data_IF_153775832928
#
_entry.id   IF_153775832928
#
_cell.length_a   1.000
_cell.length_b   1.000
_cell.length_c   1.000
_cell.angle_alpha   90.00
_cell.angle_beta   90.00
_cell.angle_gamma   90.00
#
_symmetry.space_group_name_H-M   'P 1'
#
loop_
_entity.id
_entity.type
_entity.pdbx_description
1 polymer ?
#
# COMPACT_ATOMS: atom_id res chain seq x y z
N UNK A 1 12.58 -8.30 -13.32
CA UNK A 1 13.11 -7.73 -14.22
C UNK A 1 12.18 -7.11 -15.42
N UNK A 2 11.19 -7.60 -15.75
CA UNK A 2 9.96 -7.22 -16.44
C UNK A 2 9.56 -5.86 -16.10
N UNK A 3 9.41 -5.66 -14.36
CA UNK A 3 8.83 -4.48 -14.11
C UNK A 3 9.73 -3.33 -14.22
N UNK A 4 11.08 -3.69 -13.94
CA UNK A 4 12.59 -2.58 -14.64
C UNK A 4 12.36 -2.09 -15.43
N UNK A 5 11.98 -2.84 -16.78
CA UNK A 5 11.70 -2.80 -18.34
C UNK A 5 11.02 -1.25 -18.38
N UNK A 6 9.58 -1.56 -17.96
CA UNK A 6 8.33 -0.59 -18.42
C UNK A 6 7.74 -0.88 -17.51
N UNK A 7 6.52 0.00 -17.05
CA UNK A 7 5.89 0.16 -15.64
C UNK A 7 6.26 -0.19 -14.45
N UNK A 8 7.09 0.20 -14.16
CA UNK A 8 7.75 0.42 -12.60
C UNK A 8 6.79 1.26 -11.97
N UNK A 9 6.44 0.73 -10.67
CA UNK A 9 5.56 1.02 -9.48
C UNK A 9 4.06 1.03 -9.83
N UNK A 10 3.78 0.32 -11.08
CA UNK A 10 1.99 0.30 -11.77
C UNK A 10 1.55 -1.12 -10.84
N UNK A 11 1.32 -2.30 -11.45
CA UNK A 11 1.02 -3.15 -10.51
C UNK A 11 1.43 -4.36 -11.61
N UNK A 12 1.30 -5.90 -10.64
CA UNK A 12 1.50 -6.76 -11.04
C UNK A 12 0.27 -7.87 -11.02
N UNK A 13 0.13 -9.29 -11.80
CA UNK A 13 -0.80 -10.12 -11.14
C UNK A 13 0.13 -11.44 -11.11
N UNK A 14 -1.16 -12.31 -10.13
CA UNK A 14 -0.60 -14.04 -9.94
C UNK A 14 -1.40 -14.42 -9.74
N UNK A 15 -1.52 -15.38 -10.39
CA UNK A 15 -2.48 -16.83 -10.59
C UNK A 15 -1.94 -17.93 -9.61
N UNK A 16 -1.54 -17.50 -8.45
CA UNK A 16 -1.27 -18.90 -7.35
C UNK A 16 -2.71 -19.17 -6.17
N UNK A 17 -2.48 -20.33 -5.93
CA UNK A 17 -3.42 -20.77 -4.82
C UNK A 17 -2.60 -20.72 -3.45
N UNK A 18 -1.39 -20.28 -3.80
CA UNK A 18 -0.33 -20.46 -2.20
C UNK A 18 0.09 -19.15 -1.95
N UNK A 19 -0.58 -19.41 -0.77
CA UNK A 19 -0.07 -17.62 0.27
C UNK A 19 1.13 -17.35 0.19
N UNK A 20 1.76 -18.40 -0.02
CA UNK A 20 3.77 -18.04 0.71
C UNK A 20 4.37 -17.18 -1.08
N UNK A 21 4.08 -17.87 -1.85
CA UNK A 21 4.55 -17.44 -3.21
C UNK A 21 3.48 -15.83 -3.31
N UNK A 22 2.19 -15.79 -3.12
CA UNK A 22 1.56 -14.71 -3.25
C UNK A 22 2.27 -13.49 -2.55
N UNK A 23 2.90 -14.04 -1.40
CA UNK A 23 3.19 -13.17 -0.38
C UNK A 23 4.91 -12.49 -0.86
N UNK A 24 5.20 -13.58 -1.28
CA UNK A 24 6.92 -13.53 -1.58
C UNK A 24 6.56 -12.32 -2.89
N UNK A 25 6.06 -12.38 -4.12
CA UNK A 25 5.84 -11.78 -4.97
C UNK A 25 5.73 -10.09 -4.58
N UNK A 26 4.70 -10.25 -3.47
CA UNK A 26 3.84 -8.99 -3.15
C UNK A 26 5.22 -7.86 -2.35
N UNK A 27 5.90 -8.42 -1.52
CA UNK A 27 6.99 -8.24 -0.94
C UNK A 27 8.47 -7.35 -1.89
N UNK A 28 8.51 -8.44 -3.07
CA UNK A 28 9.63 -8.18 -3.90
C UNK A 28 9.15 -7.00 -4.84
N UNK A 29 8.03 -7.26 -5.63
CA UNK A 29 7.43 -6.32 -6.27
C UNK A 29 7.64 -5.21 -6.76
N UNK A 30 8.40 -4.43 -6.74
CA UNK A 30 7.78 -3.07 -6.94
C UNK A 30 6.81 -2.48 -7.86
N UNK A 31 5.77 -2.95 -7.29
CA UNK A 31 4.32 -2.27 -7.85
C UNK A 31 3.69 -1.81 -7.08
N UNK A 32 2.62 -0.88 -7.05
CA UNK A 32 1.18 -0.10 -5.91
C UNK A 32 0.16 -1.45 -5.83
N UNK A 33 -0.27 -2.11 -6.70
CA UNK A 33 -1.12 -3.39 -7.35
C UNK A 33 -0.26 -4.40 -7.05
N UNK A 34 -1.10 -5.60 -6.90
CA UNK A 34 -1.26 -6.79 -7.09
C UNK A 34 -2.57 -7.68 -7.45
N UNK A 35 -2.80 -7.88 -8.64
CA UNK A 35 -3.88 -8.40 -8.43
C UNK A 35 -3.71 -10.20 -8.71
N UNK A 36 -4.83 -10.56 -7.33
CA UNK A 36 -4.70 -11.98 -7.30
C UNK A 36 -6.11 -12.96 -8.09
N UNK A 37 -4.92 -13.81 -8.70
CA UNK A 37 -6.16 -14.58 -9.35
C UNK A 37 -7.61 -14.02 -10.09
N UNK A 38 -7.40 -12.78 -10.62
CA UNK A 38 -8.29 -11.75 -11.59
C UNK A 38 -7.44 -11.17 -12.63
N UNK A 39 -8.22 -10.55 -13.43
CA UNK A 39 -7.75 -9.72 -14.73
C UNK A 39 -7.19 -8.54 -14.12
N UNK A 40 -5.69 -8.92 -14.06
CA UNK A 40 -4.97 -7.16 -13.82
C UNK A 40 -5.54 -6.27 -15.02
N UNK A 41 -5.99 -6.63 -16.32
CA UNK A 41 -5.81 -5.08 -16.66
C UNK A 41 -8.08 -4.53 -16.47
N UNK A 42 -8.56 -5.26 -15.88
CA UNK A 42 -9.45 -4.90 -14.87
C UNK A 42 -9.56 -4.67 -13.58
N UNK A 43 -9.11 -5.44 -12.83
CA UNK A 43 -8.81 -5.35 -11.13
C UNK A 43 -8.24 -3.91 -10.69
N UNK A 44 -6.99 -3.76 -11.68
CA UNK A 44 -6.36 -2.47 -11.63
C UNK A 44 -6.97 -1.43 -10.84
N UNK A 45 -8.26 -1.21 -11.94
CA UNK A 45 -9.30 -0.01 -11.95
C UNK A 45 -10.08 -0.02 -10.99
N UNK A 46 -10.08 -0.81 -10.26
CA UNK A 46 -11.75 -1.34 -9.50
C UNK A 46 -11.87 -2.34 -10.19
N UNK A 47 -12.68 -3.18 -9.24
CA UNK A 47 -14.03 -4.30 -10.16
C UNK A 47 -14.90 -4.60 -8.82
N UNK A 48 -16.15 -4.93 -9.08
CA UNK A 48 -17.42 -5.25 -8.01
C UNK A 48 -16.34 -6.80 -7.11
N UNK A 49 -15.69 -7.17 -7.40
CA UNK A 49 -15.25 -8.09 -6.73
C UNK A 49 -14.06 -7.90 -6.02
N UNK A 50 -13.35 -6.88 -5.91
CA UNK A 50 -11.90 -6.26 -5.25
C UNK A 50 -12.14 -5.52 -4.48
N UNK A 51 -12.86 -4.88 -4.37
CA UNK A 51 -13.27 -3.60 -3.29
C UNK A 51 -12.01 -2.62 -3.37
N UNK A 52 -11.49 -2.65 -4.41
CA UNK A 52 -10.46 -1.35 -4.98
C UNK A 52 -11.44 -0.20 -5.49
N UNK A 53 -11.08 1.22 -5.36
CA UNK A 53 -11.53 2.34 -6.04
C UNK A 53 -11.83 2.15 -7.25
N UNK A 54 -12.93 2.53 -7.99
CA UNK A 54 -13.26 2.37 -9.19
C UNK A 54 -12.61 3.79 -9.68
N UNK A 55 -11.74 3.55 -10.63
CA UNK A 55 -10.77 5.00 -11.37
C UNK A 55 -9.88 4.15 -12.84
N UNK A 56 -9.95 5.35 -13.40
CA UNK A 56 -9.19 5.08 -14.87
C UNK A 56 -7.85 5.82 -14.55
N UNK A 57 -7.69 6.30 -13.79
CA UNK A 57 -6.15 7.34 -13.03
C UNK A 57 -5.57 6.28 -11.89
N UNK A 58 -4.66 6.24 -12.15
CA UNK A 58 -4.01 5.23 -10.89
C UNK A 58 -2.29 5.92 -10.81
N UNK A 59 -2.20 6.20 -9.35
CA UNK A 59 -0.89 6.41 -9.12
C UNK A 59 0.46 5.33 -8.79
N UNK A 60 1.88 5.33 -9.50
CA UNK A 60 2.18 4.26 -9.23
C UNK A 60 3.52 4.23 -8.00
N UNK A 61 2.93 5.24 -7.02
CA UNK A 61 3.81 5.69 -5.40
C UNK A 61 5.19 6.06 -6.06
N UNK A 62 6.03 5.95 -4.74
CA UNK A 62 7.59 6.45 -5.75
C UNK A 62 8.29 5.82 -5.90
N UNK A 63 7.66 4.42 -6.48
CA UNK A 63 8.52 3.35 -7.54
C UNK A 63 8.75 4.20 -8.55
N UNK A 64 7.37 4.56 -9.51
CA UNK A 64 6.66 5.11 -10.44
C UNK A 64 7.25 6.60 -10.48
N UNK A 65 7.84 7.73 -9.22
CA UNK A 65 7.87 8.53 -9.08
C UNK A 65 7.02 9.90 -9.16
N UNK A 66 5.67 9.30 -8.95
CA UNK A 66 4.49 9.74 -8.41
C UNK A 66 3.89 9.95 -6.86
N UNK A 67 3.29 11.23 -6.16
CA UNK A 67 2.73 11.28 -5.11
C UNK A 67 1.97 10.41 -4.95
N UNK A 68 1.30 9.88 -5.10
CA UNK A 68 0.33 8.62 -4.69
C UNK A 68 0.68 6.90 -5.22
N UNK A 69 0.35 6.23 -4.26
CA UNK A 69 0.11 4.86 -4.93
C UNK A 69 -1.48 4.34 -5.27
N UNK A 70 -2.52 5.28 -4.73
CA UNK A 70 -4.14 5.19 -4.52
C UNK A 70 -4.33 4.86 -5.90
N UNK A 71 -5.53 4.38 -6.70
CA UNK A 71 -6.76 4.61 -7.33
C UNK A 71 -7.27 5.90 -6.85
N UNK A 72 -6.74 7.05 -8.01
CA UNK A 72 -7.57 8.23 -7.82
C UNK A 72 -8.82 8.52 -7.91
N UNK A 73 -9.28 9.22 -6.46
CA UNK A 73 -10.68 9.43 -6.54
C UNK A 73 -11.05 10.63 -5.95
N UNK A 74 -11.99 11.30 -5.60
CA UNK A 74 -12.84 13.20 -5.50
C UNK A 74 -11.90 13.21 -4.30
N UNK A 75 -11.24 12.31 -3.16
CA UNK A 75 -10.45 12.65 -2.43
C UNK A 75 -8.96 13.13 -2.35
N UNK A 76 -8.37 13.14 -3.67
CA UNK A 76 -7.04 13.63 -3.90
C UNK A 76 -7.33 14.81 -4.99
N UNK A 77 -8.88 15.32 -4.78
CA UNK A 77 -8.90 16.61 -5.60
C UNK A 77 -9.55 17.61 -4.76
N UNK A 78 -9.54 17.11 -3.31
CA UNK A 78 -9.81 18.03 -2.29
C UNK A 78 -9.37 18.80 -1.86
N UNK A 79 -9.07 20.01 -0.97
CA UNK A 79 -7.83 20.62 -0.44
C UNK A 79 -8.61 20.61 1.22
N UNK A 80 -8.21 19.66 1.65
CA UNK A 80 -8.19 19.44 3.19
C UNK A 80 -7.15 20.52 4.46
N UNK A 81 -8.53 20.91 5.37
CA UNK A 81 -7.71 21.44 6.37
C UNK A 81 -8.48 20.88 7.76
N UNK A 82 -7.22 20.23 8.77
CA UNK A 82 -7.16 19.80 9.43
C UNK A 82 -7.87 21.01 10.96
N UNK A 83 -8.69 20.58 11.39
CA UNK A 83 -8.91 21.35 13.30
C UNK A 83 -8.35 20.34 13.88
N UNK A 84 -7.16 20.68 15.20
CA UNK A 84 -7.13 19.61 15.91
C UNK A 84 -7.51 20.48 17.18
N UNK A 85 -7.99 19.75 17.88
CA UNK A 85 -8.58 20.08 19.42
C UNK A 85 -7.33 19.23 20.39
N UNK A 86 -6.83 19.82 21.51
CA UNK A 86 -6.51 19.16 22.75
C UNK A 86 -7.52 17.95 23.39
N UNK A 87 -6.47 17.07 23.83
CA UNK A 87 -7.67 15.48 23.95
C UNK A 87 -6.64 15.27 24.88
N UNK A 88 -6.98 14.77 26.19
CA UNK A 88 -6.39 14.12 28.02
C UNK A 88 -4.98 13.52 26.92
N UNK A 89 -3.85 13.90 27.57
CA UNK A 89 -2.68 13.06 26.77
C UNK A 89 -2.78 11.13 27.74
N UNK A 90 -3.12 10.59 26.69
CA UNK A 90 -2.36 9.26 27.17
C UNK A 90 -0.87 9.21 26.56
N UNK A 91 -0.28 8.73 27.06
CA UNK A 91 1.29 8.85 27.13
C UNK A 91 1.45 7.49 27.08
N UNK A 92 1.91 6.60 26.33
CA UNK A 92 2.25 5.13 26.78
C UNK A 92 3.72 5.18 27.41
N UNK A 93 3.74 4.13 28.41
CA UNK A 93 4.90 3.67 29.08
C UNK A 93 5.83 3.22 28.32
N UNK A 94 7.29 4.07 28.18
CA UNK A 94 8.10 3.65 27.60
C UNK A 94 8.90 2.26 27.83
N UNK A 95 8.84 1.88 29.67
CA UNK A 95 9.24 0.56 29.69
C UNK A 95 8.54 -0.64 29.07
N UNK A 96 7.13 -0.14 28.23
CA UNK A 96 6.20 -1.45 27.88
C UNK A 96 6.74 -1.07 26.48
N UNK A 97 6.89 -0.32 25.60
CA UNK A 97 6.61 0.20 23.92
C UNK A 97 8.33 -0.67 24.02
N UNK A 98 9.40 -0.18 24.54
CA UNK A 98 10.52 -0.50 24.35
C UNK A 98 11.32 -1.31 25.55
N UNK A 99 10.40 -2.38 26.21
CA UNK A 99 10.52 -3.81 26.46
C UNK A 99 11.52 -4.66 25.71
N UNK A 100 10.94 -5.16 24.51
CA UNK A 100 11.69 -5.92 23.58
C UNK A 100 13.73 -4.94 23.70
N UNK A 101 13.19 -3.93 23.78
CA UNK A 101 14.90 -2.91 22.83
C UNK A 101 15.29 -3.30 24.43
N UNK A 102 14.76 -3.38 25.34
CA UNK A 102 15.94 -3.03 26.89
C UNK A 102 16.65 -4.27 27.33
N UNK A 103 15.34 -5.33 27.26
CA UNK A 103 15.89 -6.85 27.12
C UNK A 103 16.74 -7.35 26.39
N UNK A 104 17.06 -6.62 25.58
CA UNK A 104 18.25 -6.96 24.56
C UNK A 104 19.42 -6.69 24.43
N UNK A 105 19.60 -5.10 24.73
CA UNK A 105 20.21 -4.03 24.96
C UNK A 105 20.66 -3.31 26.41
N UNK A 106 19.88 -3.32 27.33
CA UNK A 106 19.51 -2.72 28.63
C UNK A 106 18.94 -1.74 28.46
N UNK A 107 18.99 -0.45 29.43
CA UNK A 107 18.50 0.49 29.77
C UNK A 107 19.35 2.03 29.48
#
# INVERSE_FOLDING_TARGET
>A
DITGFSGYGHSCGIHSVNEEHILELATKAKVSRMMVRQAQSVGNSGDWENGMPFSMSLGCGTWGGNITSENITVKHFLNVTWVSYPIPAEIPDPEVIFAPHFAKYGK
#
